data_IF_667834311311
#
_entry.id   IF_667834311311
#
_cell.length_a   1.000
_cell.length_b   1.000
_cell.length_c   1.000
_cell.angle_alpha   90.00
_cell.angle_beta   90.00
_cell.angle_gamma   90.00
#
_symmetry.space_group_name_H-M   'P 1'
#
loop_
_entity.id
_entity.type
_entity.pdbx_description
1 polymer ?
#
# COMPACT_ATOMS: atom_id res chain seq x y z
N UNK A 1 8.57 -6.71 -4.76
CA UNK A 1 8.00 -6.85 -5.94
C UNK A 1 7.64 -5.56 -6.77
N UNK A 2 6.89 -4.80 -6.21
CA UNK A 2 6.97 -3.25 -6.81
C UNK A 2 8.07 -3.04 -7.62
N UNK A 3 9.28 -2.87 -7.37
CA UNK A 3 10.05 -2.48 -8.22
C UNK A 3 11.11 -3.46 -8.98
N UNK A 4 10.93 -4.58 -8.55
CA UNK A 4 11.34 -6.13 -9.49
C UNK A 4 10.55 -5.86 -10.51
N UNK A 5 9.29 -5.44 -10.63
CA UNK A 5 8.55 -5.36 -11.75
C UNK A 5 8.68 -4.64 -12.37
N UNK A 6 9.54 -3.43 -12.43
CA UNK A 6 8.98 -1.99 -12.62
C UNK A 6 8.29 -1.19 -12.89
N UNK A 7 7.10 -1.30 -11.94
CA UNK A 7 5.87 -1.30 -11.93
C UNK A 7 6.24 0.26 -11.83
N UNK A 8 4.97 0.98 -12.62
CA UNK A 8 4.51 2.32 -12.75
C UNK A 8 3.85 2.95 -11.50
N UNK A 9 3.01 2.01 -10.95
CA UNK A 9 1.38 1.96 -9.99
C UNK A 9 1.82 0.39 -9.55
N UNK A 10 1.64 0.96 -7.78
CA UNK A 10 0.60 -0.79 -7.20
C UNK A 10 -0.40 0.24 -6.27
N UNK A 11 -0.97 -0.89 -6.34
CA UNK A 11 -2.16 -0.46 -5.31
C UNK A 11 -2.18 -1.91 -3.99
N UNK A 12 -2.47 -1.07 -2.90
CA UNK A 12 -2.24 -1.79 -1.84
C UNK A 12 -3.69 -3.00 -1.59
N UNK A 13 -3.62 -3.73 -0.86
CA UNK A 13 -5.16 -4.32 -0.88
C UNK A 13 -4.82 -5.22 0.21
N UNK A 14 -5.62 -6.09 0.51
CA UNK A 14 -6.16 -7.06 1.61
C UNK A 14 -6.00 -6.82 2.66
N UNK A 15 -5.66 -5.50 3.80
CA UNK A 15 -5.82 -5.06 4.71
C UNK A 15 -7.11 -4.45 5.25
N UNK A 16 -7.26 -4.14 6.69
CA UNK A 16 -8.73 -3.75 7.28
C UNK A 16 -9.82 -3.87 6.31
N UNK A 17 -9.57 -5.54 6.28
CA UNK A 17 -10.92 -5.88 5.84
C UNK A 17 -11.33 -7.69 7.07
N UNK A 18 -10.56 -8.10 6.94
CA UNK A 18 -10.59 -9.42 7.92
C UNK A 18 -9.17 -9.74 8.34
N UNK A 19 -9.50 -9.89 9.90
CA UNK A 19 -8.25 -10.15 11.07
C UNK A 19 -7.38 -11.43 10.47
N UNK A 20 -6.52 -11.45 9.83
CA UNK A 20 -6.37 -12.80 9.15
C UNK A 20 -4.54 -13.33 9.98
N UNK A 21 -4.59 -12.04 10.71
CA UNK A 21 -2.76 -12.10 11.25
C UNK A 21 -2.71 -10.73 12.78
N UNK A 22 -1.85 -11.51 13.48
CA UNK A 22 -1.77 -10.47 14.05
C UNK A 22 -1.24 -9.04 14.10
N UNK A 23 -1.53 -8.91 13.10
CA UNK A 23 -0.95 -7.15 12.51
C UNK A 23 -2.36 -6.19 13.00
N UNK A 24 -2.40 -5.02 13.64
CA UNK A 24 -3.29 -4.19 13.56
C UNK A 24 -3.77 -3.73 12.15
N UNK A 25 -5.07 -3.03 12.49
CA UNK A 25 -5.67 -3.08 11.23
C UNK A 25 -5.33 -1.64 10.50
N UNK A 26 -4.73 -0.82 11.20
CA UNK A 26 -3.51 0.39 10.15
C UNK A 26 -2.68 0.28 10.22
N UNK A 27 -1.71 -0.89 10.75
CA UNK A 27 -0.40 -1.18 10.51
C UNK A 27 0.29 -1.11 8.98
N UNK A 28 -0.60 -2.10 8.04
CA UNK A 28 -0.12 -2.13 6.83
C UNK A 28 -0.05 -1.18 6.03
N UNK A 29 -0.93 0.17 6.07
CA UNK A 29 -0.86 1.21 5.20
C UNK A 29 0.25 2.14 5.93
N UNK A 30 0.53 2.22 7.36
CA UNK A 30 1.87 2.65 7.79
C UNK A 30 3.05 2.53 7.18
N UNK A 31 3.26 1.18 7.48
CA UNK A 31 4.57 0.60 7.13
C UNK A 31 4.79 0.23 5.97
N UNK A 32 3.80 0.70 4.89
CA UNK A 32 3.65 0.62 3.45
C UNK A 32 4.42 2.50 3.36
N UNK A 33 3.98 3.43 4.39
CA UNK A 33 4.68 4.84 3.90
C UNK A 33 5.66 4.51 4.53
N UNK A 34 6.01 3.64 5.50
CA UNK A 34 7.44 4.18 5.98
C UNK A 34 8.46 3.49 5.10
N UNK A 35 8.11 2.12 4.62
CA UNK A 35 9.22 1.39 3.35
C UNK A 35 8.99 2.56 1.74
N UNK A 36 8.32 3.20 1.75
CA UNK A 36 8.03 4.26 0.78
C UNK A 36 9.32 5.18 0.78
N UNK A 37 9.19 5.93 2.22
CA UNK A 37 10.31 6.66 2.42
C UNK A 37 11.58 6.13 2.70
N UNK A 38 11.45 4.75 3.02
CA UNK A 38 12.99 4.18 3.44
C UNK A 38 13.51 3.86 1.99
N UNK A 39 12.96 3.71 1.07
CA UNK A 39 13.21 3.47 -0.70
C UNK A 39 13.27 4.51 -1.44
N UNK A 40 13.17 5.93 -1.19
CA UNK A 40 13.15 6.89 -1.99
C UNK A 40 12.05 6.78 -3.08
N UNK A 41 10.68 6.41 -2.84
CA UNK A 41 9.78 5.88 -3.98
C UNK A 41 8.63 7.09 -3.61
N UNK A 42 7.88 7.72 -4.42
CA UNK A 42 7.20 8.95 -4.32
C UNK A 42 5.84 8.29 -4.10
N UNK A 43 4.85 8.40 -2.72
CA UNK A 43 4.30 7.78 -2.26
C UNK A 43 3.02 7.55 -3.56
N UNK A 44 2.84 8.37 -4.45
CA UNK A 44 1.99 8.19 -5.76
C UNK A 44 2.21 7.16 -6.32
N UNK A 45 3.67 6.29 -6.32
CA UNK A 45 4.07 5.16 -7.05
C UNK A 45 3.45 3.95 -6.39
N UNK A 46 2.82 4.11 -5.07
CA UNK A 46 2.37 2.92 -4.15
C UNK A 46 1.36 3.09 -3.29
N UNK A 47 -0.07 3.14 -3.53
CA UNK A 47 -1.66 3.65 -2.88
C UNK A 47 -2.31 2.62 -1.98
N UNK A 48 -2.23 3.12 -1.13
CA UNK A 48 -3.77 2.43 -0.60
C UNK A 48 -5.13 3.27 -0.84
N UNK A 49 -6.31 2.65 -0.45
CA UNK A 49 -7.90 3.37 -0.75
C UNK A 49 -8.72 3.02 -0.26
N UNK A 50 -9.39 3.80 0.47
CA UNK A 50 -10.50 3.70 1.52
C UNK A 50 -11.50 2.76 0.57
N UNK A 51 -12.07 2.29 1.23
CA UNK A 51 -13.23 0.95 0.50
C UNK A 51 -14.16 1.73 0.22
N UNK A 52 -14.46 1.40 -1.22
CA UNK A 52 -15.40 1.96 -1.92
C UNK A 52 -15.14 3.26 -3.11
N UNK A 53 -14.48 3.61 -2.61
CA UNK A 53 -13.71 4.68 -3.24
C UNK A 53 -13.10 4.44 -4.70
N UNK A 54 -13.16 5.56 -5.72
CA UNK A 54 -13.07 5.29 -7.14
C UNK A 54 -11.30 5.68 -7.00
N UNK A 55 -10.80 5.41 -8.00
CA UNK A 55 -9.29 5.60 -8.37
C UNK A 55 -9.02 5.71 -9.92
N UNK A 56 -8.35 7.24 -9.58
CA UNK A 56 -8.22 8.02 -10.94
C UNK A 56 -6.80 7.70 -11.18
N UNK A 57 -6.31 7.26 -12.44
CA UNK A 57 -4.91 7.48 -12.81
C UNK A 57 -4.60 8.12 -13.66
#
# INVERSE_FOLDING_TARGET
>A
IHRDLGARLSIGMHWGTFPLTDDGFEDPPRELTAALVATGLPASAFITQTPGSPLRV
#
